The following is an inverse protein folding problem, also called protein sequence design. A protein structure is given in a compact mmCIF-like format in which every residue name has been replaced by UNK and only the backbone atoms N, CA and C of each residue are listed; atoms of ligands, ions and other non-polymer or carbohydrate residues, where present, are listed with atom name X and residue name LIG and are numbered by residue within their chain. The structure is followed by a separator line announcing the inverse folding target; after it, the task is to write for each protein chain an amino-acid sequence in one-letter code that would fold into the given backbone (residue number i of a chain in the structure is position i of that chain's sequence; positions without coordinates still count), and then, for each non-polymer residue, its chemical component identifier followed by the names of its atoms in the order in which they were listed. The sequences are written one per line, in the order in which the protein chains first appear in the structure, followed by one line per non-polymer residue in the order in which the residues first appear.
data_IF_583288488865
#
_entry.id   IF_583288488865
#
_cell.length_a   1.000
_cell.length_b   1.000
_cell.length_c   1.000
_cell.angle_alpha   90.00
_cell.angle_beta   90.00
_cell.angle_gamma   90.00
#
_symmetry.space_group_name_H-M   'P 1'
#
loop_
_entity.id
_entity.type
_entity.pdbx_description
1 polymer ?
#
# COMPACT_ATOMS: atom_id res chain seq x y z
N UNK A 1 -37.11 104.09 -44.46
CA UNK A 1 -36.69 104.37 -43.10
C UNK A 1 -36.51 103.45 -42.70
N UNK A 2 -34.73 103.35 -42.26
CA UNK A 2 -34.06 101.94 -42.02
C UNK A 2 -34.25 101.48 -40.42
N UNK A 3 -34.51 100.72 -40.17
CA UNK A 3 -34.70 99.43 -38.91
C UNK A 3 -33.02 99.51 -38.44
N UNK A 4 -32.75 100.34 -37.24
CA UNK A 4 -31.73 99.94 -36.19
C UNK A 4 -32.21 98.98 -35.84
N UNK A 5 -30.59 98.23 -35.96
CA UNK A 5 -30.66 96.77 -35.20
C UNK A 5 -30.17 96.95 -33.69
N UNK A 6 -30.74 96.25 -32.53
CA UNK A 6 -30.23 96.88 -31.21
C UNK A 6 -28.89 95.96 -31.11
N UNK A 7 -28.36 96.32 -30.34
CA UNK A 7 -26.88 96.24 -29.45
C UNK A 7 -27.59 95.34 -28.13
N UNK A 8 -26.88 93.90 -28.69
CA UNK A 8 -26.80 93.07 -27.50
C UNK A 8 -26.25 93.74 -25.96
N UNK A 9 -26.51 93.74 -24.55
CA UNK A 9 -26.03 93.97 -23.75
C UNK A 9 -25.22 92.99 -23.05
N UNK A 10 -24.27 93.16 -22.64
CA UNK A 10 -23.13 92.23 -22.15
C UNK A 10 -23.53 91.88 -20.62
N UNK A 11 -23.41 90.94 -20.11
CA UNK A 11 -24.17 90.24 -18.74
C UNK A 11 -22.69 90.43 -17.68
N UNK A 12 -23.43 91.98 -16.81
CA UNK A 12 -21.89 92.25 -16.13
C UNK A 12 -22.27 91.17 -14.45
N UNK A 13 -21.17 90.30 -14.39
CA UNK A 13 -21.19 89.67 -13.32
C UNK A 13 -21.20 90.43 -12.49
N UNK A 14 -21.53 91.16 -11.48
CA UNK A 14 -21.22 91.77 -10.69
C UNK A 14 -21.17 91.01 -9.12
N UNK A 15 -19.72 91.03 -8.62
CA UNK A 15 -19.50 90.56 -7.29
C UNK A 15 -20.78 90.22 -6.97
N UNK A 16 -21.43 89.24 -6.37
CA UNK A 16 -22.42 89.50 -5.17
C UNK A 16 -21.75 89.64 -3.95
N UNK A 17 -22.07 90.54 -3.27
CA UNK A 17 -21.71 91.21 -1.63
C UNK A 17 -22.13 90.21 -1.19
N UNK A 18 -21.06 89.33 -0.77
CA UNK A 18 -20.60 88.59 0.42
C UNK A 18 -21.25 89.42 1.79
N UNK A 19 -22.77 89.38 2.24
CA UNK A 19 -22.97 89.68 3.36
C UNK A 19 -22.77 88.45 4.68
N UNK A 20 -21.67 89.56 5.19
CA UNK A 20 -20.93 89.13 6.26
C UNK A 20 -22.17 88.52 7.33
N UNK A 21 -23.62 88.54 7.46
CA UNK A 21 -24.39 88.43 8.45
C UNK A 21 -24.99 87.30 7.77
N UNK A 22 -25.26 86.76 6.88
CA UNK A 22 -25.85 85.85 6.14
C UNK A 22 -25.67 84.70 6.97
N UNK A 23 -25.61 83.89 7.61
CA UNK A 23 -25.94 82.80 9.04
C UNK A 23 -26.30 81.30 8.01
N UNK A 24 -27.54 81.72 7.02
CA UNK A 24 -27.46 80.53 6.10
C UNK A 24 -26.55 79.82 5.51
N UNK A 25 -25.63 80.31 5.26
CA UNK A 25 -24.29 79.93 4.23
C UNK A 25 -23.34 78.96 5.00
N UNK A 26 -23.27 78.79 6.34
CA UNK A 26 -22.51 78.38 7.30
C UNK A 26 -23.08 77.03 7.82
N UNK A 27 -24.51 76.90 7.55
CA UNK A 27 -25.16 76.10 7.84
C UNK A 27 -25.22 75.00 6.29
N UNK A 28 -25.29 75.15 5.60
CA UNK A 28 -24.78 73.96 4.56
C UNK A 28 -23.41 73.32 4.52
N UNK A 29 -22.40 74.13 5.29
CA UNK A 29 -20.84 73.67 5.64
C UNK A 29 -21.20 72.48 7.10
N UNK A 30 -22.36 72.10 7.44
CA UNK A 30 -22.54 71.57 8.93
C UNK A 30 -23.46 70.08 8.20
N UNK A 31 -24.03 69.76 6.98
CA UNK A 31 -24.46 68.91 6.09
C UNK A 31 -23.72 68.27 5.40
N UNK A 32 -22.59 68.07 4.97
CA UNK A 32 -21.61 67.10 4.57
C UNK A 32 -21.45 65.54 5.69
N UNK A 33 -22.50 64.63 5.13
CA UNK A 33 -22.81 63.73 5.52
C UNK A 33 -21.60 62.64 5.73
N UNK A 34 -20.07 62.92 5.27
CA UNK A 34 -18.91 62.55 4.95
C UNK A 34 -17.81 62.67 6.03
N UNK A 35 -18.03 63.46 7.72
CA UNK A 35 -17.13 62.83 8.79
C UNK A 35 -17.41 62.12 9.42
N UNK A 36 -17.10 61.25 9.35
CA UNK A 36 -16.82 60.77 10.49
C UNK A 36 -15.59 60.52 11.53
N UNK A 37 -16.25 61.36 12.37
CA UNK A 37 -15.17 61.92 13.61
C UNK A 37 -15.92 61.17 14.68
N UNK A 38 -15.16 60.15 15.55
CA UNK A 38 -15.76 59.54 16.50
C UNK A 38 -16.52 59.93 17.09
N UNK A 39 -17.65 59.71 17.36
CA UNK A 39 -18.90 60.11 18.09
C UNK A 39 -19.77 59.16 18.60
N UNK A 40 -19.84 58.84 19.80
CA UNK A 40 -20.63 57.53 20.51
C UNK A 40 -21.91 57.74 19.54
N UNK A 41 -22.54 56.41 19.28
CA UNK A 41 -23.89 56.03 18.78
C UNK A 41 -24.48 56.70 19.78
N UNK A 42 -25.57 57.84 18.90
CA UNK A 42 -26.66 58.57 20.40
C UNK A 42 -27.76 57.64 20.28
N UNK A 43 -28.11 56.60 19.78
CA UNK A 43 -29.06 55.47 20.20
C UNK A 43 -28.33 53.86 20.50
N UNK A 44 -28.72 53.63 21.97
CA UNK A 44 -28.43 52.28 22.60
C UNK A 44 -29.32 51.24 21.67
N UNK A 45 -30.04 51.44 20.70
CA UNK A 45 -30.85 50.61 20.17
C UNK A 45 -30.60 50.03 18.33
N UNK A 46 -29.19 50.79 18.29
CA UNK A 46 -28.22 50.40 16.84
C UNK A 46 -27.90 48.71 17.72
N UNK A 47 -28.57 47.60 17.71
CA UNK A 47 -28.21 46.19 17.65
C UNK A 47 -26.83 46.02 16.94
N UNK A 48 -25.67 45.85 16.94
CA UNK A 48 -24.47 45.82 16.23
C UNK A 48 -24.82 44.59 15.45
N UNK A 49 -24.86 44.72 13.91
CA UNK A 49 -25.21 43.43 13.26
C UNK A 49 -24.49 41.94 13.39
N UNK A 50 -25.40 41.28 13.67
CA UNK A 50 -24.77 39.96 14.32
C UNK A 50 -23.67 39.68 13.80
N UNK A 51 -22.08 39.23 13.76
CA UNK A 51 -21.53 38.76 13.23
C UNK A 51 -21.26 37.86 12.39
N UNK A 52 -20.97 37.65 11.30
CA UNK A 52 -21.11 36.38 10.34
C UNK A 52 -21.15 34.92 11.57
N UNK A 53 -20.44 34.68 11.97
CA UNK A 53 -19.89 33.75 12.52
C UNK A 53 -21.18 33.28 13.86
N UNK A 54 -21.76 34.28 14.48
CA UNK A 54 -22.79 34.17 15.06
C UNK A 54 -24.42 34.46 14.30
N UNK A 55 -24.29 34.77 13.37
CA UNK A 55 -25.53 34.15 12.29
C UNK A 55 -25.27 32.90 11.69
N UNK A 56 -23.93 32.00 11.57
CA UNK A 56 -24.05 30.92 11.41
C UNK A 56 -24.29 29.72 12.48
N UNK A 57 -24.03 30.23 13.81
CA UNK A 57 -24.16 29.55 14.43
C UNK A 57 -25.49 29.49 15.24
N UNK A 58 -26.36 30.57 14.93
CA UNK A 58 -27.81 30.51 14.92
C UNK A 58 -28.70 29.42 13.87
N UNK A 59 -28.04 30.28 12.58
CA UNK A 59 -28.80 29.47 11.47
C UNK A 59 -28.19 27.89 11.55
N UNK A 60 -27.56 27.22 12.33
CA UNK A 60 -27.16 25.72 12.54
C UNK A 60 -28.15 25.25 13.41
N UNK A 61 -27.60 26.16 14.63
CA UNK A 61 -28.98 26.11 15.58
C UNK A 61 -30.62 25.86 15.24
N UNK A 62 -30.82 26.25 14.70
CA UNK A 62 -32.38 26.84 14.64
C UNK A 62 -32.74 27.44 13.21
N UNK A 63 -32.61 26.50 12.19
CA UNK A 63 -32.67 27.10 11.04
C UNK A 63 -34.36 27.71 10.72
N UNK A 64 -34.70 29.02 10.92
CA UNK A 64 -35.74 29.58 10.16
C UNK A 64 -35.66 29.46 8.70
N UNK A 65 -36.15 28.80 8.54
CA UNK A 65 -37.07 28.66 7.07
C UNK A 65 -37.85 29.57 6.63
N UNK A 66 -37.58 30.43 5.99
CA UNK A 66 -38.42 31.23 5.52
C UNK A 66 -39.01 30.63 4.39
N UNK A 67 -40.45 31.28 3.99
CA UNK A 67 -41.38 30.56 2.17
C UNK A 67 -40.26 31.13 1.60
N UNK A 68 -39.88 32.39 1.28
CA UNK A 68 -38.64 32.44 -0.02
C UNK A 68 -37.83 31.43 0.22
N UNK A 69 -36.77 30.99 0.71
CA UNK A 69 -36.05 29.89 1.38
C UNK A 69 -35.78 28.58 0.60
N UNK A 70 -37.53 28.22 0.73
CA UNK A 70 -38.20 26.95 0.43
C UNK A 70 -38.46 27.11 -1.46
N UNK A 71 -38.81 28.25 -1.71
CA UNK A 71 -39.09 28.41 -3.01
C UNK A 71 -38.26 27.91 -3.65
N UNK A 72 -37.01 29.16 -3.09
CA UNK A 72 -35.58 28.73 -3.56
C UNK A 72 -35.14 27.53 -3.86
N UNK A 73 -35.02 26.77 -2.62
CA UNK A 73 -34.74 25.39 -2.35
C UNK A 73 -35.52 24.77 -3.53
N UNK A 74 -36.51 24.73 -3.93
CA UNK A 74 -37.59 24.12 -4.83
C UNK A 74 -37.14 24.03 -6.53
N UNK A 75 -36.87 25.42 -6.65
CA UNK A 75 -36.25 25.92 -7.82
C UNK A 75 -34.90 25.44 -8.04
N UNK A 76 -34.07 25.14 -7.28
CA UNK A 76 -33.14 24.62 -7.30
C UNK A 76 -32.90 22.66 -7.52
N UNK A 77 -33.82 22.30 -6.81
CA UNK A 77 -33.97 20.80 -7.02
C UNK A 77 -34.19 20.20 -8.39
N UNK A 78 -35.45 20.91 -9.18
CA UNK A 78 -35.96 21.13 -10.48
C UNK A 78 -34.80 21.44 -11.56
N UNK A 79 -34.05 22.21 -11.14
CA UNK A 79 -32.63 22.49 -12.07
C UNK A 79 -31.81 21.27 -12.13
N UNK A 80 -31.78 20.90 -10.69
CA UNK A 80 -30.75 19.77 -10.92
C UNK A 80 -31.39 18.25 -11.41
N UNK A 81 -32.89 18.04 -11.27
CA UNK A 81 -33.08 17.49 -12.40
C UNK A 81 -33.46 17.09 -13.60
N UNK A 82 -33.42 18.46 -14.71
CA UNK A 82 -33.29 18.66 -15.36
C UNK A 82 -32.06 18.90 -16.51
N UNK A 83 -30.92 19.03 -15.70
CA UNK A 83 -29.55 19.05 -15.67
C UNK A 83 -29.21 16.90 -15.54
N UNK A 84 -29.84 16.31 -14.48
CA UNK A 84 -29.29 15.73 -14.92
C UNK A 84 -30.15 14.50 -15.93
N UNK A 85 -31.02 14.52 -16.52
CA UNK A 85 -31.88 14.64 -17.32
C UNK A 85 -31.08 14.67 -18.92
N UNK A 86 -30.68 15.71 -19.19
CA UNK A 86 -29.67 16.25 -20.15
C UNK A 86 -28.25 15.06 -20.03
N UNK A 87 -28.09 14.84 -18.85
CA UNK A 87 -27.11 14.55 -18.69
C UNK A 87 -27.49 12.24 -18.82
N UNK A 88 -28.66 12.05 -19.29
CA UNK A 88 -29.07 10.86 -19.51
C UNK A 88 -29.68 9.86 -18.08
N UNK A 89 -29.55 10.83 -16.92
CA UNK A 89 -29.57 10.47 -15.36
C UNK A 89 -31.09 10.28 -15.45
N UNK A 90 -32.28 9.68 -15.40
CA UNK A 90 -33.81 10.15 -15.04
C UNK A 90 -34.10 9.50 -13.35
N UNK A 91 -34.62 10.05 -12.84
CA UNK A 91 -35.16 10.00 -11.65
C UNK A 91 -36.00 8.82 -11.75
N UNK A 92 -35.95 7.44 -10.76
CA UNK A 92 -37.18 6.83 -10.72
C UNK A 92 -38.50 7.21 -10.65
N UNK A 93 -39.53 6.30 -10.88
CA UNK A 93 -40.57 6.47 -10.43
C UNK A 93 -41.44 6.85 -8.71
N UNK A 94 -40.66 6.20 -8.13
CA UNK A 94 -40.62 5.84 -6.84
C UNK A 94 -40.01 6.25 -6.21
N UNK A 95 -38.52 7.16 -6.60
CA UNK A 95 -37.12 7.51 -5.67
C UNK A 95 -37.51 9.07 -5.27
N UNK A 96 -37.11 9.73 -4.37
CA UNK A 96 -37.19 10.66 -3.70
C UNK A 96 -35.99 11.93 -4.39
N UNK A 97 -36.26 13.42 -4.64
CA UNK A 97 -35.07 13.78 -5.39
C UNK A 97 -33.53 13.77 -4.50
N UNK A 98 -34.16 13.77 -3.13
CA UNK A 98 -32.64 13.32 -2.47
C UNK A 98 -32.04 12.18 -2.69
N UNK A 99 -32.63 10.59 -2.35
CA UNK A 99 -32.44 9.66 -2.82
C UNK A 99 -31.51 9.33 -4.49
N UNK A 100 -32.09 10.30 -5.32
CA UNK A 100 -31.72 10.97 -7.05
C UNK A 100 -30.44 11.32 -6.80
N UNK A 101 -29.87 12.37 -6.01
CA UNK A 101 -29.06 13.05 -6.21
C UNK A 101 -27.74 12.20 -5.23
N UNK A 102 -28.20 11.57 -4.12
CA UNK A 102 -27.35 10.44 -3.22
C UNK A 102 -26.72 9.71 -3.95
N UNK A 103 -27.67 9.08 -5.22
CA UNK A 103 -27.85 8.24 -6.15
C UNK A 103 -26.33 8.72 -7.54
N UNK A 104 -26.86 10.10 -7.77
CA UNK A 104 -25.62 10.22 -9.02
C UNK A 104 -24.39 10.44 -8.24
N UNK A 105 -23.97 11.51 -6.98
CA UNK A 105 -23.12 11.62 -6.23
C UNK A 105 -22.28 10.17 -5.97
N UNK A 106 -23.27 8.89 -5.60
CA UNK A 106 -22.37 7.55 -5.51
C UNK A 106 -21.69 7.10 -6.88
N UNK A 107 -22.42 7.43 -8.17
CA UNK A 107 -22.45 7.11 -9.09
C UNK A 107 -20.75 7.70 -9.54
N UNK A 108 -20.63 9.02 -9.39
CA UNK A 108 -19.54 10.09 -9.58
C UNK A 108 -18.30 9.39 -8.78
N UNK A 109 -18.62 9.35 -7.92
CA UNK A 109 -17.45 8.78 -6.68
C UNK A 109 -16.78 7.71 -7.14
N UNK A 110 -17.72 6.49 -7.23
CA UNK A 110 -17.19 5.47 -8.19
C UNK A 110 -16.09 6.03 -9.47
N UNK A 111 -16.87 6.67 -10.75
CA UNK A 111 -15.91 6.88 -11.64
C UNK A 111 -14.89 7.63 -11.54
N UNK A 112 -15.01 8.33 -10.56
CA UNK A 112 -13.52 9.34 -9.99
C UNK A 112 -12.29 8.33 -9.07
N UNK A 113 -12.60 7.19 -8.73
CA UNK A 113 -12.20 6.44 -7.77
C UNK A 113 -11.58 5.12 -8.89
N UNK A 114 -12.63 4.75 -9.67
CA UNK A 114 -12.74 4.21 -10.97
C UNK A 114 -10.88 5.05 -11.73
N UNK A 115 -11.17 5.82 -12.12
CA UNK A 115 -10.08 6.50 -12.70
C UNK A 115 -8.74 6.90 -11.80
N UNK A 116 -9.14 7.37 -10.59
CA UNK A 116 -7.68 7.43 -9.61
C UNK A 116 -6.92 5.66 -9.78
N UNK A 117 -7.87 5.09 -9.70
CA UNK A 117 -7.67 3.85 -9.31
C UNK A 117 -6.42 3.16 -10.95
N UNK A 118 -7.04 3.14 -11.86
CA UNK A 118 -6.19 3.41 -13.44
C UNK A 118 -5.04 4.20 -13.49
N UNK A 119 -5.08 5.07 -12.97
CA UNK A 119 -4.38 6.33 -12.81
C UNK A 119 -3.27 5.87 -12.08
N UNK A 120 -3.14 5.30 -10.67
CA UNK A 120 -2.49 4.72 -9.86
C UNK A 120 -1.43 3.36 -10.44
N UNK A 121 -2.64 2.82 -11.00
CA UNK A 121 -1.75 1.61 -11.35
C UNK A 121 -1.37 2.06 -12.77
N UNK A 122 -0.59 3.21 -13.26
CA UNK A 122 -0.14 3.38 -14.28
C UNK A 122 -0.90 2.97 -15.76
N UNK A 123 -2.50 2.35 -15.51
CA UNK A 123 -3.05 1.85 -16.62
C UNK A 123 -3.88 3.50 -17.49
N UNK A 124 -3.75 4.64 -17.12
CA UNK A 124 -4.10 5.61 -17.63
C UNK A 124 -3.86 6.10 -18.67
N UNK A 125 -4.60 6.37 -19.74
CA UNK A 125 -4.21 6.41 -20.86
C UNK A 125 -3.80 5.03 -22.07
N UNK A 126 -3.75 4.01 -21.42
CA UNK A 126 -3.64 2.72 -22.31
C UNK A 126 -4.29 2.52 -22.95
N UNK A 127 -4.55 1.95 -23.95
CA UNK A 127 -5.46 1.05 -24.76
C UNK A 127 -5.68 -0.44 -23.96
N UNK A 128 -7.58 -0.49 -23.78
CA UNK A 128 -7.65 -1.62 -23.21
C UNK A 128 -6.90 -2.80 -23.85
N UNK A 129 -7.04 -2.87 -25.38
CA UNK A 129 -6.78 -4.24 -25.52
C UNK A 129 -4.90 -4.15 -25.70
N UNK A 130 -4.20 -3.13 -24.96
CA UNK A 130 -2.77 -3.30 -24.40
C UNK A 130 -2.52 -4.09 -23.35
N UNK A 131 -3.55 -3.71 -22.13
CA UNK A 131 -3.88 -4.20 -21.25
C UNK A 131 -4.60 -5.71 -21.07
N UNK A 132 -5.49 -6.18 -21.76
CA UNK A 132 -5.65 -7.88 -22.82
C UNK A 132 -4.72 -8.21 -22.73
N UNK A 133 -3.73 -7.90 -23.74
CA UNK A 133 -2.42 -8.64 -24.19
C UNK A 133 -1.61 -8.99 -22.92
N UNK A 134 -0.89 -7.68 -22.01
CA UNK A 134 -0.60 -7.86 -20.96
C UNK A 134 -0.43 -8.93 -20.05
N UNK A 135 -1.91 -8.98 -19.98
CA UNK A 135 -2.44 -9.91 -19.33
C UNK A 135 -2.51 -11.44 -19.60
N UNK A 136 -2.41 -11.29 -21.05
CA UNK A 136 -2.37 -13.05 -21.99
C UNK A 136 -0.77 -13.30 -21.86
N UNK A 137 0.14 -12.69 -21.75
CA UNK A 137 1.55 -13.22 -21.41
C UNK A 137 1.74 -13.13 -19.84
N UNK A 138 0.92 -12.79 -18.90
CA UNK A 138 1.40 -13.27 -18.05
C UNK A 138 0.16 -14.50 -17.36
N UNK A 139 -0.81 -14.49 -18.17
CA UNK A 139 -1.07 -16.42 -17.84
C UNK A 139 -0.55 -17.14 -18.73
N UNK A 140 0.20 -16.88 -20.04
CA UNK A 140 1.13 -17.82 -20.90
C UNK A 140 2.08 -18.57 -20.01
N UNK A 141 2.47 -17.46 -19.39
CA UNK A 141 3.90 -17.23 -18.67
C UNK A 141 3.34 -17.88 -17.45
N UNK A 142 2.70 -18.11 -16.33
CA UNK A 142 1.86 -18.95 -15.59
C UNK A 142 1.33 -20.18 -16.19
N UNK A 143 1.06 -20.85 -17.41
CA UNK A 143 0.85 -21.96 -17.63
C UNK A 143 2.47 -22.51 -17.79
N UNK A 144 3.27 -22.03 -18.58
CA UNK A 144 4.72 -22.32 -18.63
C UNK A 144 5.48 -22.98 -17.24
N UNK A 145 5.12 -21.97 -16.58
CA UNK A 145 5.75 -22.28 -15.07
C UNK A 145 4.91 -23.90 -14.30
N UNK A 146 3.68 -23.68 -14.80
CA UNK A 146 3.20 -24.94 -14.12
C UNK A 146 3.17 -26.20 -15.10
N UNK A 147 3.32 -25.78 -15.93
CA UNK A 147 3.88 -27.15 -16.96
C UNK A 147 5.65 -27.89 -16.82
N UNK A 148 6.38 -26.43 -16.68
CA UNK A 148 7.73 -26.74 -16.22
C UNK A 148 7.58 -27.95 -14.79
N UNK A 149 6.67 -27.29 -13.82
CA UNK A 149 6.76 -27.77 -12.12
C UNK A 149 5.74 -29.38 -12.42
N UNK A 150 5.07 -29.46 -13.35
CA UNK A 150 4.71 -31.11 -13.66
C UNK A 150 5.88 -31.74 -13.99
N UNK A 151 6.38 -31.23 -15.22
CA UNK A 151 7.95 -31.89 -15.74
C UNK A 151 9.02 -32.30 -14.97
N UNK A 152 9.29 -31.35 -13.70
CA UNK A 152 9.92 -31.63 -12.84
C UNK A 152 9.88 -32.96 -11.98
N UNK A 153 8.00 -32.71 -11.39
CA UNK A 153 7.63 -33.85 -10.52
C UNK A 153 7.79 -35.12 -11.30
N UNK A 154 6.98 -35.08 -12.30
CA UNK A 154 7.20 -36.63 -13.20
C UNK A 154 8.71 -36.91 -13.53
N UNK A 155 9.89 -36.54 -13.73
CA UNK A 155 10.67 -36.72 -13.81
C UNK A 155 11.88 -37.09 -12.34
N UNK A 156 11.42 -36.33 -11.03
CA UNK A 156 11.51 -36.99 -10.25
C UNK A 156 10.87 -37.90 -9.56
N UNK A 157 9.76 -38.31 -9.77
CA UNK A 157 8.80 -39.35 -10.14
C UNK A 157 9.85 -40.84 -10.71
N UNK A 158 10.06 -41.18 -11.75
CA UNK A 158 10.94 -41.47 -12.59
C UNK A 158 12.29 -42.09 -12.09
N UNK A 159 12.83 -40.96 -11.72
CA UNK A 159 14.12 -40.85 -10.94
C UNK A 159 14.03 -42.04 -9.64
N UNK A 160 12.84 -42.05 -8.69
CA UNK A 160 12.18 -42.57 -7.66
C UNK A 160 11.97 -43.77 -7.91
N UNK A 161 11.18 -44.48 -9.36
CA UNK A 161 11.01 -45.27 -9.27
C UNK A 161 12.45 -46.65 -9.99
N UNK A 162 13.15 -46.01 -10.70
CA UNK A 162 14.40 -45.62 -11.12
C UNK A 162 15.43 -46.14 -9.90
N UNK A 163 15.06 -45.71 -8.94
CA UNK A 163 16.49 -45.98 -7.52
C UNK A 163 15.85 -47.25 -6.57
N UNK A 164 14.39 -47.17 -7.00
CA UNK A 164 13.48 -48.63 -6.17
C UNK A 164 13.48 -49.74 -6.76
N UNK A 165 14.00 -49.65 -7.87
CA UNK A 165 14.47 -50.64 -9.18
C UNK A 165 15.38 -51.21 -8.75
N UNK A 166 16.80 -50.61 -8.65
CA UNK A 166 18.08 -50.70 -8.78
C UNK A 166 18.34 -51.37 -7.39
N UNK A 167 17.29 -50.92 -6.31
CA UNK A 167 17.66 -51.70 -5.17
C UNK A 167 17.19 -52.64 -4.83
N UNK A 168 15.98 -52.67 -5.69
CA UNK A 168 15.25 -54.51 -5.37
C UNK A 168 16.49 -55.02 -6.35
N UNK A 169 16.90 -54.76 -7.42
CA UNK A 169 18.09 -55.76 -8.04
C UNK A 169 18.95 -56.23 -7.51
N UNK A 170 19.69 -55.14 -6.56
CA UNK A 170 20.81 -55.18 -5.67
C UNK A 170 20.24 -56.15 -4.57
N UNK A 171 19.22 -56.02 -4.07
CA UNK A 171 18.64 -56.94 -3.19
C UNK A 171 18.36 -58.74 -3.46
N UNK A 172 17.90 -58.43 -4.31
CA UNK A 172 17.57 -59.76 -5.42
C UNK A 172 19.13 -60.86 -5.58
N UNK A 173 19.91 -60.08 -5.97
CA UNK A 173 20.96 -60.48 -6.12
C UNK A 173 21.90 -60.74 -4.69
N UNK A 174 22.15 -59.79 -3.86
CA UNK A 174 22.38 -60.06 -1.83
C UNK A 174 21.96 -61.69 -1.62
N UNK A 175 20.29 -61.74 -1.85
CA UNK A 175 19.94 -62.98 -1.69
C UNK A 175 20.28 -64.53 -2.35
N UNK A 176 20.24 -64.03 -3.42
CA UNK A 176 20.93 -64.97 -4.53
C UNK A 176 22.25 -65.52 -3.85
N UNK A 177 23.18 -64.57 -3.42
CA UNK A 177 24.45 -64.79 -3.23
C UNK A 177 24.69 -65.47 -1.96
N UNK A 178 23.35 -65.04 -0.81
CA UNK A 178 23.18 -66.20 0.15
C UNK A 178 22.86 -66.93 0.34
N UNK A 179 22.07 -67.54 -0.79
CA UNK A 179 21.10 -68.52 -0.87
C UNK A 179 22.81 -69.67 -1.41
N UNK A 180 23.27 -68.97 -2.54
CA UNK A 180 25.01 -69.82 -3.00
C UNK A 180 25.87 -70.05 -1.86
N UNK A 181 25.90 -68.99 -0.92
CA UNK A 181 26.99 -69.48 -0.09
C UNK A 181 26.17 -70.39 1.43
N UNK A 182 24.80 -70.21 1.25
CA UNK A 182 24.51 -71.87 2.08
C UNK A 182 24.46 -73.19 1.45
N UNK A 183 24.13 -73.15 0.32
CA UNK A 183 24.43 -74.10 -0.44
C UNK A 183 26.04 -74.91 -0.69
N UNK A 184 27.02 -73.95 -1.03
CA UNK A 184 28.64 -74.35 -0.62
C UNK A 184 28.73 -74.93 0.53
N UNK A 185 27.98 -74.42 2.14
CA UNK A 185 28.15 -74.78 3.06
C UNK A 185 27.68 -76.08 3.50
N UNK A 186 26.77 -76.22 2.94
CA UNK A 186 26.15 -77.42 2.84
C UNK A 186 27.00 -78.63 2.41
N UNK A 187 27.28 -78.62 0.97
CA UNK A 187 28.56 -79.46 0.25
C UNK A 187 29.32 -79.40 1.08
N UNK A 188 30.44 -78.03 1.53
CA UNK A 188 31.66 -78.60 2.28
C UNK A 188 31.20 -79.53 3.93
N UNK A 189 30.19 -79.62 4.22
CA UNK A 189 30.13 -80.36 5.56
C UNK A 189 29.48 -81.87 5.09
N UNK A 190 28.90 -82.21 3.58
CA UNK A 190 28.72 -83.48 3.47
C UNK A 190 30.05 -83.80 2.98
N UNK A 191 31.24 -82.83 2.18
CA UNK A 191 32.29 -83.90 2.40
C UNK A 191 32.83 -84.13 3.71
N UNK A 192 32.85 -83.17 4.71
CA UNK A 192 33.18 -83.43 5.81
C UNK A 192 32.72 -84.82 6.47
N UNK A 193 31.44 -84.97 6.28
CA UNK A 193 31.07 -85.77 7.24
C UNK A 193 31.53 -87.60 6.53
N UNK A 194 31.24 -87.11 4.93
CA UNK A 194 31.83 -88.25 4.28
C UNK A 194 33.55 -88.77 4.43
N UNK A 195 34.47 -87.74 4.52
CA UNK A 195 35.58 -87.93 5.11
C UNK A 195 35.80 -88.25 7.17
N UNK A 196 34.72 -87.96 7.44
CA UNK A 196 34.16 -88.56 8.69
C UNK A 196 33.95 -90.20 8.98
N UNK A 197 33.12 -90.36 8.11
CA UNK A 197 32.68 -91.68 8.20
C UNK A 197 33.53 -92.47 7.18
N UNK A 198 34.90 -92.49 6.43
CA UNK A 198 35.79 -92.68 6.04
C UNK A 198 37.22 -92.75 6.94
N UNK A 199 36.44 -91.96 8.25
CA UNK A 199 37.90 -92.20 9.34
C UNK A 199 36.89 -92.54 10.67
N UNK A 200 36.28 -93.03 10.87
CA UNK A 200 35.67 -93.70 12.32
C UNK A 200 35.79 -95.23 11.82
N UNK A 201 36.80 -95.87 11.80
CA UNK A 201 36.72 -97.54 11.99
C UNK A 201 37.87 -97.95 12.59
N UNK A 202 38.18 -96.86 13.47
CA UNK A 202 39.49 -96.85 14.24
C UNK A 202 39.66 -95.72 15.23
N UNK A 203 39.45 -96.43 16.69
CA UNK A 203 40.06 -95.55 17.88
C UNK A 203 38.77 -95.64 18.60
N UNK A 204 38.74 -95.88 19.89
CA UNK A 204 38.48 -95.82 21.10
C UNK A 204 39.13 -94.85 22.05
N UNK A 205 38.51 -93.66 23.12
CA UNK A 205 38.57 -93.54 24.23
C UNK A 205 39.76 -91.68 24.15
N UNK A 206 39.34 -91.06 24.55
CA UNK A 206 39.44 -90.66 26.10
C UNK A 206 38.89 -89.24 26.41
N UNK A 207 39.18 -88.97 27.49
CA UNK A 207 38.70 -88.14 28.19
C UNK A 207 39.23 -87.18 28.08
N UNK A 208 39.10 -85.86 29.15
CA UNK A 208 39.90 -84.85 29.90
C UNK A 208 39.81 -83.19 30.19
N UNK A 209 39.87 -82.42 30.39
CA UNK A 209 39.17 -81.33 31.07
C UNK A 209 40.47 -80.24 30.49
N UNK A 210 39.74 -79.15 31.37
CA UNK A 210 40.42 -77.59 31.92
C UNK A 210 41.05 -76.41 31.49
N UNK A 211 40.53 -75.53 31.02
CA UNK A 211 40.91 -74.04 31.47
C UNK A 211 41.46 -73.09 30.72
N UNK A 212 41.46 -72.29 31.56
CA UNK A 212 41.26 -70.23 30.96
C UNK A 212 42.35 -69.92 30.37
N UNK A 213 41.87 -68.81 29.47
CA UNK A 213 42.63 -67.61 30.65
C UNK A 213 42.26 -66.09 29.30
N UNK A 214 42.02 -65.20 29.90
CA UNK A 214 42.78 -64.18 29.51
C UNK A 214 42.56 -62.85 28.21
N UNK A 215 41.93 -61.76 28.31
CA UNK A 215 42.75 -60.40 28.10
C UNK A 215 42.40 -59.77 26.83
N UNK A 216 41.28 -58.70 26.97
CA UNK A 216 41.29 -57.21 26.77
C UNK A 216 41.97 -56.71 25.83
N UNK A 217 41.02 -55.49 25.18
CA UNK A 217 40.86 -54.29 25.06
C UNK A 217 41.88 -54.12 23.65
N UNK A 218 41.19 -52.83 22.96
CA UNK A 218 41.66 -51.56 22.70
C UNK A 218 40.66 -50.57 21.73
N UNK A 219 40.37 -49.56 22.32
CA UNK A 219 39.50 -48.51 21.76
C UNK A 219 40.94 -47.87 21.06
N UNK A 220 40.38 -46.92 19.69
CA UNK A 220 40.80 -46.28 18.91
C UNK A 220 39.89 -44.99 18.37
N UNK A 221 39.89 -43.83 18.87
CA UNK A 221 39.21 -42.48 18.35
C UNK A 221 38.64 -41.74 17.33
N UNK A 222 37.77 -42.14 16.63
CA UNK A 222 37.21 -40.62 15.88
C UNK A 222 38.81 -39.48 15.29
N UNK A 223 38.36 -39.10 14.16
CA UNK A 223 37.71 -38.01 13.27
C UNK A 223 37.75 -38.84 11.96
N UNK A 224 36.84 -38.47 11.13
CA UNK A 224 36.04 -37.34 9.80
C UNK A 224 35.13 -38.15 9.47
N UNK A 225 34.32 -37.95 9.45
CA UNK A 225 32.89 -37.95 8.37
C UNK A 225 31.35 -37.60 8.92
N UNK A 226 31.23 -36.30 9.18
CA UNK A 226 30.14 -35.82 9.11
C UNK A 226 29.47 -35.35 7.66
N UNK A 227 28.41 -36.28 6.97
CA UNK A 227 27.24 -35.69 6.81
C UNK A 227 26.85 -37.17 6.67
N UNK A 228 25.73 -37.50 6.61
CA UNK A 228 24.52 -38.37 6.77
C UNK A 228 23.74 -39.50 7.85
N UNK A 229 23.58 -38.78 8.95
CA UNK A 229 23.38 -39.25 10.09
C UNK A 229 21.40 -39.22 9.55
N UNK A 230 21.05 -40.58 9.00
CA UNK A 230 19.39 -40.82 8.97
C UNK A 230 19.13 -40.23 10.77
N UNK A 231 18.01 -39.82 10.77
CA UNK A 231 17.63 -39.48 11.88
C UNK A 231 16.80 -40.91 12.90
N UNK A 232 17.32 -41.11 13.70
CA UNK A 232 17.31 -42.49 14.94
C UNK A 232 15.71 -42.63 14.37
N UNK A 233 15.31 -43.90 14.49
CA UNK A 233 13.76 -44.03 14.11
C UNK A 233 13.18 -43.96 15.63
N UNK A 234 12.70 -43.20 16.12
CA UNK A 234 11.80 -42.57 17.11
C UNK A 234 11.04 -43.77 17.32
N UNK A 235 10.97 -44.41 18.91
CA UNK A 235 10.16 -45.53 19.49
C UNK A 235 8.90 -45.11 19.16
N UNK A 236 7.29 -45.90 18.63
CA UNK A 236 6.29 -44.92 18.89
C UNK A 236 5.97 -44.35 20.29
N UNK A 237 6.54 -44.33 21.15
CA UNK A 237 6.39 -43.88 22.54
C UNK A 237 6.63 -42.39 22.40
N UNK A 238 7.93 -42.36 21.85
CA UNK A 238 8.55 -40.83 21.83
C UNK A 238 7.66 -39.94 20.50
N UNK A 239 7.65 -40.99 19.35
CA UNK A 239 6.50 -40.31 18.21
C UNK A 239 5.20 -39.46 18.41
N UNK A 240 4.49 -40.30 19.43
CA UNK A 240 2.94 -40.11 20.26
C UNK A 240 3.66 -38.44 21.13
N UNK A 241 4.90 -38.86 21.59
CA UNK A 241 4.86 -37.17 22.55
C UNK A 241 5.34 -36.15 21.78
N UNK A 242 6.28 -36.54 20.50
CA UNK A 242 6.35 -35.08 19.58
C UNK A 242 5.16 -34.70 19.17
N UNK A 243 4.29 -35.55 18.49
CA UNK A 243 3.01 -35.26 18.23
C UNK A 243 1.90 -34.31 18.96
N UNK A 244 1.99 -34.93 20.41
CA UNK A 244 1.41 -34.05 21.22
C UNK A 244 2.08 -32.68 21.84
N UNK A 245 3.29 -32.55 21.42
CA UNK A 245 3.92 -31.22 21.86
C UNK A 245 3.34 -30.53 20.59
N UNK A 246 3.76 -30.66 18.82
CA UNK A 246 3.10 -30.12 18.25
C UNK A 246 1.53 -29.72 18.07
N UNK A 247 1.03 -30.42 18.67
CA UNK A 247 -0.45 -30.09 18.77
C UNK A 247 -0.72 -29.13 19.80
N UNK A 248 -0.17 -28.67 20.40
CA UNK A 248 -0.10 -28.28 22.09
C UNK A 248 0.73 -26.86 21.45
N UNK A 249 1.65 -26.61 20.66
CA UNK A 249 1.99 -25.60 20.18
C UNK A 249 1.59 -24.78 18.85
N UNK A 250 0.96 -25.65 18.14
CA UNK A 250 -0.15 -25.37 17.08
C UNK A 250 -1.51 -24.57 17.91
N UNK A 251 -2.20 -25.27 18.76
CA UNK A 251 -3.03 -24.58 19.31
C UNK A 251 -2.79 -23.18 20.25
N UNK A 252 -1.80 -23.12 20.80
CA UNK A 252 -1.64 -21.96 21.43
C UNK A 252 -1.39 -20.95 20.10
N UNK A 253 -0.57 -20.76 19.19
CA UNK A 253 -0.45 -20.41 17.79
C UNK A 253 -2.02 -20.04 17.86
N UNK A 254 -2.84 -20.50 17.48
CA UNK A 254 -4.16 -20.24 17.04
C UNK A 254 -5.42 -19.37 18.29
N UNK A 255 -5.26 -19.90 19.70
CA UNK A 255 -5.24 -19.35 20.71
C UNK A 255 -4.37 -17.61 20.92
N UNK A 256 -3.33 -17.52 20.45
CA UNK A 256 -2.42 -16.48 20.02
C UNK A 256 -2.93 -15.16 19.09
N UNK A 257 -3.49 -15.79 17.79
CA UNK A 257 -4.10 -15.58 16.52
C UNK A 257 -5.48 -15.19 16.63
N UNK A 258 -6.48 -15.76 17.40
CA UNK A 258 -7.63 -15.28 17.88
C UNK A 258 -7.78 -13.95 19.33
N UNK A 259 -6.81 -14.00 19.92
CA UNK A 259 -6.64 -13.60 20.37
C UNK A 259 -6.20 -11.79 20.12
N UNK A 260 -5.98 -12.00 19.23
CA UNK A 260 -5.49 -10.67 18.09
C UNK A 260 -6.43 -10.09 17.49
N UNK A 261 -7.53 -11.12 17.29
CA UNK A 261 -8.40 -10.54 16.22
C UNK A 261 -9.61 -10.51 17.22
N UNK A 262 -10.23 -10.73 18.27
CA UNK A 262 -10.95 -10.12 19.59
C UNK A 262 -9.91 -9.10 20.01
N UNK A 263 -9.24 -8.40 20.03
CA UNK A 263 -8.61 -7.17 20.31
C UNK A 263 -9.11 -6.22 19.51
N UNK A 264 -10.35 -6.07 19.40
CA UNK A 264 -10.86 -5.15 18.43
C UNK A 264 -12.07 -4.56 19.75
N UNK A 265 -11.65 -3.90 21.05
CA UNK A 265 -12.25 -3.33 21.85
C UNK A 265 -13.74 -3.34 21.85
N UNK A 266 -14.33 -3.86 22.56
CA UNK A 266 -16.11 -4.15 22.72
C UNK A 266 -16.29 -1.96 23.58
N UNK A 267 -16.89 -1.25 22.61
CA UNK A 267 -16.38 -0.03 22.75
C UNK A 267 -18.18 -0.22 23.64
N UNK A 268 -18.27 0.10 24.53
CA UNK A 268 -19.31 0.47 26.21
C UNK A 268 -20.32 1.53 25.23
N UNK A 269 -21.48 1.48 25.42
CA UNK A 269 -22.16 2.31 24.56
C UNK A 269 -22.42 3.96 25.12
N UNK A 270 -21.85 4.72 25.02
CA UNK A 270 -21.77 6.23 25.52
C UNK A 270 -20.35 6.72 25.60
N UNK A 271 -19.54 6.24 25.33
CA UNK A 271 -18.10 6.56 25.25
C UNK A 271 -17.48 7.48 23.44
N UNK A 272 -16.92 8.54 23.83
CA UNK A 272 -16.60 8.74 22.59
C UNK A 272 -14.98 9.04 22.05
N UNK A 273 -14.61 8.28 21.29
CA UNK A 273 -13.32 8.70 21.13
C UNK A 273 -12.81 9.97 20.65
N UNK A 274 -11.88 10.68 21.58
CA UNK A 274 -11.47 11.81 21.41
C UNK A 274 -9.66 11.46 20.76
N UNK A 275 -9.27 10.70 20.27
CA UNK A 275 -7.61 10.04 20.25
C UNK A 275 -7.61 8.49 19.85
N UNK A 276 -7.20 8.08 18.67
CA UNK A 276 -7.08 6.83 18.59
C UNK A 276 -6.91 5.68 19.39
N UNK A 277 -7.14 4.80 18.75
CA UNK A 277 -7.05 3.57 20.08
C UNK A 277 -5.41 3.22 20.58
N UNK A 278 -5.17 3.36 21.97
CA UNK A 278 -3.82 3.29 22.19
C UNK A 278 -3.69 1.62 22.65
N UNK A 279 -2.77 0.93 22.18
CA UNK A 279 -3.00 -0.32 22.20
C UNK A 279 -1.91 -0.94 23.27
N UNK A 280 -1.94 -1.10 24.89
CA UNK A 280 -1.05 -1.69 25.88
C UNK A 280 -0.25 -2.60 25.69
N UNK A 281 1.33 -2.73 26.11
CA UNK A 281 1.86 -4.34 25.89
C UNK A 281 2.62 -4.71 24.89
N UNK A 282 2.35 -5.94 24.99
CA UNK A 282 3.14 -6.83 23.82
C UNK A 282 2.28 -6.28 22.24
N UNK A 283 0.83 -5.78 22.29
CA UNK A 283 0.44 -5.37 21.06
C UNK A 283 1.04 -4.11 20.68
N UNK A 284 1.24 -2.64 21.60
CA UNK A 284 1.87 -1.60 21.34
C UNK A 284 2.81 -1.93 20.46
N UNK A 285 3.68 -2.98 20.40
CA UNK A 285 5.30 -2.81 19.40
C UNK A 285 4.53 -3.88 18.35
N UNK A 286 3.64 -3.85 17.86
CA UNK A 286 3.01 -4.83 16.71
C UNK A 286 2.58 -3.42 15.74
N UNK A 287 1.52 -2.56 16.60
CA UNK A 287 0.78 -1.69 16.13
C UNK A 287 1.20 -0.32 15.99
N UNK A 288 2.40 0.00 16.63
CA UNK A 288 3.23 1.66 17.16
C UNK A 288 4.19 0.98 16.12
N UNK A 289 5.16 0.95 14.92
CA UNK A 289 6.34 0.50 14.66
C UNK A 289 6.96 1.40 14.98
N UNK A 290 6.56 2.33 15.54
CA UNK A 290 8.07 3.69 15.74
C UNK A 290 8.84 3.02 16.94
N UNK A 291 7.98 2.55 17.64
CA UNK A 291 8.30 2.44 19.68
C UNK A 291 8.64 0.90 19.14
N UNK A 292 9.09 -0.11 18.11
CA UNK A 292 9.62 -1.13 18.22
C UNK A 292 11.13 -1.59 17.76
N UNK A 293 11.58 -1.11 18.61
CA UNK A 293 13.16 -0.71 18.86
C UNK A 293 13.59 -0.65 17.21
N UNK A 294 13.65 0.76 16.47
CA UNK A 294 14.34 1.40 15.79
C UNK A 294 15.92 0.97 15.76
N UNK A 295 16.41 -0.75 15.28
CA UNK A 295 18.15 -0.93 14.25
C UNK A 295 17.90 -2.04 14.94
N UNK A 296 17.09 -3.29 15.75
CA UNK A 296 17.31 -4.82 15.74
C UNK A 296 17.09 -6.03 14.41
N UNK A 297 16.23 -5.24 13.84
CA UNK A 297 16.21 -6.06 12.39
C UNK A 297 16.64 -5.09 10.95
N UNK A 298 17.56 -5.88 10.34
CA UNK A 298 18.12 -5.43 9.22
C UNK A 298 16.64 -5.71 8.19
N UNK A 299 16.13 -4.31 7.72
CA UNK A 299 15.64 -4.21 7.06
C UNK A 299 15.14 -5.00 6.10
N UNK A 300 14.56 -5.18 4.83
CA UNK A 300 14.63 -6.39 3.81
C UNK A 300 14.94 -5.59 2.93
N UNK A 301 14.79 -4.21 2.92
CA UNK A 301 15.36 -3.28 2.07
C UNK A 301 16.77 -2.95 1.85
N UNK A 302 17.54 -3.37 2.96
CA UNK A 302 18.76 -3.22 3.32
C UNK A 302 19.80 -4.61 3.36
N UNK A 303 18.90 -5.46 3.53
CA UNK A 303 19.97 -6.94 3.12
C UNK A 303 19.60 -7.36 1.27
N UNK A 304 18.08 -6.23 0.86
CA UNK A 304 18.44 -6.21 -0.74
C UNK A 304 18.89 -5.47 -1.12
N UNK A 305 19.47 -4.52 -0.83
CA UNK A 305 20.38 -3.20 -1.40
C UNK A 305 21.58 -4.05 -1.21
N UNK A 306 22.08 -4.53 0.39
CA UNK A 306 23.73 -5.07 0.22
C UNK A 306 23.69 -6.38 -0.60
N UNK A 307 22.89 -6.93 -1.17
CA UNK A 307 23.27 -7.80 -1.96
C UNK A 307 23.41 -8.12 -3.18
N UNK A 308 22.71 -6.49 -3.53
CA UNK A 308 22.83 -6.03 -5.02
C UNK A 308 23.52 -5.09 -5.33
N UNK A 309 24.64 -4.04 -4.04
CA UNK A 309 25.14 -3.44 -3.90
C UNK A 309 26.80 -3.77 -4.52
N UNK A 310 27.00 -3.93 -5.87
CA UNK A 310 28.76 -3.28 -6.41
C UNK A 310 28.54 -2.04 -5.83
N UNK A 311 29.59 -1.61 -5.39
CA UNK A 311 29.69 -0.18 -4.49
C UNK A 311 29.71 0.71 -6.13
N UNK A 312 28.88 1.45 -6.08
CA UNK A 312 28.84 2.21 -6.80
C UNK A 312 29.55 3.62 -7.05
N UNK A 313 30.78 3.81 -7.31
CA UNK A 313 31.48 5.02 -7.46
C UNK A 313 30.25 5.95 -8.02
N UNK A 314 29.94 6.68 -6.79
CA UNK A 314 29.08 7.73 -7.05
C UNK A 314 30.10 8.89 -8.42
N UNK A 315 29.55 8.45 -9.69
CA UNK A 315 30.67 9.62 -10.41
C UNK A 315 30.81 11.11 -9.59
N UNK A 316 31.94 11.44 -9.47
CA UNK A 316 32.29 12.49 -8.85
C UNK A 316 32.02 13.98 -10.21
N UNK A 317 30.68 13.56 -10.84
CA UNK A 317 30.36 14.56 -12.06
C UNK A 317 29.45 15.78 -12.04
N UNK A 318 30.01 16.44 -10.24
CA UNK A 318 29.93 17.45 -10.13
C UNK A 318 30.04 18.63 -11.38
N UNK A 319 31.05 18.40 -12.19
CA UNK A 319 30.92 19.44 -13.50
C UNK A 319 30.35 19.03 -14.19
N UNK A 320 29.68 17.85 -14.77
CA UNK A 320 28.53 17.69 -15.87
C UNK A 320 26.95 18.31 -15.14
N UNK A 321 26.74 17.95 -13.73
CA UNK A 321 25.75 18.78 -13.47
C UNK A 321 25.62 20.32 -13.30
N UNK A 322 27.21 20.51 -12.97
CA UNK A 322 27.02 22.37 -12.67
C UNK A 322 26.83 23.00 -14.15
N UNK A 323 27.45 22.33 -15.73
CA UNK A 323 27.59 22.50 -17.05
C UNK A 323 25.95 22.02 -17.51
N UNK A 324 25.05 21.40 -16.98
CA UNK A 324 23.78 20.89 -17.21
C UNK A 324 22.83 22.22 -16.68
N UNK A 325 23.00 23.04 -15.44
CA UNK A 325 22.56 23.51 -14.74
C UNK A 325 22.52 24.94 -15.38
N UNK A 326 23.62 25.40 -15.80
CA UNK A 326 23.84 26.35 -17.01
C UNK A 326 23.61 26.38 -18.02
N UNK A 327 23.77 25.52 -18.92
CA UNK A 327 22.47 25.12 -20.09
C UNK A 327 21.34 25.37 -19.71
N UNK A 328 20.53 24.78 -18.86
CA UNK A 328 19.09 25.32 -18.38
C UNK A 328 18.80 27.07 -18.45
N UNK A 329 19.90 27.30 -17.16
CA UNK A 329 20.06 28.93 -16.77
C UNK A 329 19.92 29.42 -18.19
N UNK A 330 20.58 29.38 -19.16
CA UNK A 330 21.04 29.95 -20.44
C UNK A 330 19.51 29.91 -21.19
N UNK A 331 19.21 28.57 -21.36
CA UNK A 331 18.12 28.49 -22.25
C UNK A 331 16.70 29.57 -21.74
N UNK A 332 16.78 29.21 -20.42
CA UNK A 332 15.51 30.02 -19.58
C UNK A 332 15.66 31.70 -19.66
N UNK A 333 16.96 32.46 -19.70
CA UNK A 333 17.34 33.69 -20.15
C UNK A 333 16.70 34.01 -21.45
N UNK A 334 17.15 32.81 -22.45
CA UNK A 334 16.97 33.62 -24.07
C UNK A 334 15.42 33.46 -24.03
N UNK A 335 14.70 32.06 -23.51
CA UNK A 335 13.44 32.46 -23.55
C UNK A 335 12.69 33.44 -22.97
N UNK A 336 13.35 34.06 -21.87
CA UNK A 336 12.75 34.98 -21.03
C UNK A 336 13.05 36.17 -22.27
N UNK A 337 14.33 36.51 -22.95
CA UNK A 337 14.50 37.96 -23.87
C UNK A 337 14.05 37.80 -25.07
N UNK A 338 13.66 36.53 -25.56
CA UNK A 338 12.34 36.82 -26.57
C UNK A 338 11.00 36.72 -26.51
N UNK A 339 10.69 36.21 -25.27
CA UNK A 339 9.56 37.09 -24.56
C UNK A 339 9.31 38.74 -24.59
N UNK A 340 10.72 39.08 -23.80
CA UNK A 340 10.39 40.43 -23.61
C UNK A 340 10.62 41.43 -25.52
N UNK A 341 11.46 40.55 -26.03
CA UNK A 341 11.07 41.24 -27.35
C UNK A 341 9.76 41.20 -27.93
N UNK A 342 9.33 40.26 -27.77
CA UNK A 342 7.73 39.77 -28.75
C UNK A 342 7.02 41.09 -27.65
N UNK A 343 6.90 41.01 -26.98
CA UNK A 343 5.96 42.18 -25.97
C UNK A 343 6.74 43.46 -26.36
N UNK A 344 7.92 43.81 -26.82
CA UNK A 344 7.84 45.09 -26.78
C UNK A 344 7.88 45.42 -28.55
N UNK A 345 7.66 44.68 -29.38
CA UNK A 345 7.32 44.67 -30.55
C UNK A 345 5.95 44.87 -30.67
N UNK A 346 4.93 44.43 -29.88
CA UNK A 346 3.78 44.75 -29.67
C UNK A 346 3.30 46.09 -29.08
N UNK A 347 3.67 46.85 -29.06
CA UNK A 347 3.34 47.93 -28.12
C UNK A 347 3.94 49.05 -29.23
N UNK A 348 4.15 49.02 -30.63
CA UNK A 348 4.68 49.85 -31.10
C UNK A 348 3.09 50.58 -31.85
N UNK A 349 3.45 52.06 -31.51
CA UNK A 349 2.52 52.84 -31.33
C UNK A 349 2.22 53.36 -33.20
N UNK A 350 1.46 53.17 -34.04
CA UNK A 350 1.39 53.17 -35.05
C UNK A 350 0.78 55.05 -35.22
N UNK A 351 1.88 55.52 -35.31
CA UNK A 351 2.20 57.20 -35.74
C UNK A 351 1.78 57.22 -37.15
N UNK A 352 0.71 57.71 -37.25
CA UNK A 352 0.17 58.19 -38.85
C UNK A 352 1.43 58.89 -39.73
N UNK A 353 1.06 58.34 -40.89
CA UNK A 353 2.11 59.34 -42.45
C UNK A 353 0.71 59.71 -42.44
#
# INVERSE_FOLDING_TARGET
MAMHRRIPKKNRKKLKSVDPFNNKANAARFQDKNKSSNQAPANLKDEQPLTKAMMNMMSTNNPIVTKEDLKKKKKQKNAVLKQAEELGMKKGKFETVTRFVKRIEGTLHRKINDQIAIAKHGLAGRKQADIDADYKILEDAEKRKKDQEKREIENKIKEAKKKREQEAKRREEADRAKEQRKADKRKLKEEKEKEKEESMDEEENSDDSDDEDGQKKKKVQKVEEEKNKKAPKLSKKERRKETLKARKTDEQKRKAGEAIMNSREVIEFGERYDAPPTFGGHLKKKFEPLMAKAGQKTLLLHSMLQKGSQKTEYLNDTTKIQEERQRVIDAYRNMKKQKNIANNYGRGNPSSE
#
